data_IF_623666898666
#
_entry.id   IF_623666898666
#
_cell.length_a   1.000
_cell.length_b   1.000
_cell.length_c   1.000
_cell.angle_alpha   90.00
_cell.angle_beta   90.00
_cell.angle_gamma   90.00
#
_symmetry.space_group_name_H-M   'P 1'
#
loop_
_entity.id
_entity.type
_entity.pdbx_description
1 polymer ?
#
# COMPACT_ATOMS: atom_id res chain seq x y z
N UNK A 1 33.22 -9.75 37.76
CA UNK A 1 31.47 -9.40 36.98
C UNK A 1 31.01 -8.15 36.65
N UNK A 2 31.36 -6.98 37.76
CA UNK A 2 30.84 -5.76 37.48
C UNK A 2 31.22 -5.36 35.71
N UNK A 3 31.78 -5.37 34.97
CA UNK A 3 31.82 -5.20 33.61
C UNK A 3 31.47 -5.85 32.93
N UNK A 4 30.67 -6.47 32.89
CA UNK A 4 29.98 -7.20 32.05
C UNK A 4 28.07 -6.30 32.01
N UNK A 5 28.23 -6.39 33.59
CA UNK A 5 26.63 -5.70 33.84
C UNK A 5 26.37 -4.42 32.91
N UNK A 6 27.64 -3.64 32.84
CA UNK A 6 27.48 -2.59 32.09
C UNK A 6 27.34 -2.46 30.76
N UNK A 7 27.59 -3.58 29.70
CA UNK A 7 28.06 -3.79 28.43
C UNK A 7 26.45 -4.22 28.26
N UNK A 8 25.73 -4.55 28.88
CA UNK A 8 24.32 -4.79 28.43
C UNK A 8 23.15 -4.02 28.74
N UNK A 9 23.65 -2.80 29.61
CA UNK A 9 22.99 -1.88 29.39
C UNK A 9 22.81 -0.45 28.46
N UNK A 10 23.97 -0.33 27.09
CA UNK A 10 24.28 0.91 26.86
C UNK A 10 23.85 0.68 25.43
N UNK A 11 23.50 -0.73 24.92
CA UNK A 11 23.11 -0.71 23.17
C UNK A 11 21.64 -0.67 23.38
N UNK A 12 20.58 0.94 23.49
CA UNK A 12 19.34 0.95 23.07
C UNK A 12 18.20 0.39 23.05
N UNK A 13 17.24 0.91 24.38
CA UNK A 13 16.88 1.92 24.48
C UNK A 13 16.03 2.24 23.20
N UNK A 14 14.78 1.75 22.55
CA UNK A 14 13.54 2.45 21.83
C UNK A 14 12.68 2.86 22.83
N UNK A 15 12.00 4.03 23.25
CA UNK A 15 11.33 4.17 23.51
C UNK A 15 10.43 5.44 22.51
N UNK A 16 9.11 5.70 22.59
CA UNK A 16 8.05 4.69 22.02
C UNK A 16 7.38 4.53 20.73
N UNK A 17 7.11 3.45 20.25
CA UNK A 17 6.29 3.08 19.27
C UNK A 17 5.19 2.16 19.84
N UNK A 18 3.98 2.44 20.00
CA UNK A 18 2.61 1.75 20.87
C UNK A 18 3.32 0.18 20.95
N UNK A 19 3.20 -0.33 21.69
CA UNK A 19 3.26 -1.73 21.75
C UNK A 19 1.99 -2.67 21.11
N UNK A 20 2.19 -3.16 19.52
CA UNK A 20 0.85 -4.26 19.38
C UNK A 20 0.27 -5.10 20.50
N UNK A 21 -0.62 -4.81 21.03
CA UNK A 21 -1.67 -5.63 22.23
C UNK A 21 -1.44 -6.91 21.78
N UNK A 22 -0.92 -7.70 23.05
CA UNK A 22 -0.96 -9.15 22.44
C UNK A 22 -2.18 -9.85 21.84
N UNK A 23 -3.09 -8.84 21.98
CA UNK A 23 -4.46 -9.32 21.48
C UNK A 23 -4.29 -9.40 20.05
N UNK A 24 -3.65 -8.48 19.69
CA UNK A 24 -3.49 -8.29 17.66
C UNK A 24 -2.42 -8.78 17.48
N UNK A 25 -1.68 -9.88 18.22
CA UNK A 25 -0.92 -10.73 17.46
C UNK A 25 -1.59 -12.05 17.94
N UNK A 26 -2.25 -12.37 18.66
CA UNK A 26 -3.27 -13.16 19.05
C UNK A 26 -4.17 -13.20 17.73
N UNK A 27 -4.92 -12.29 17.83
CA UNK A 27 -6.06 -12.06 16.67
C UNK A 27 -5.52 -12.24 15.17
N UNK A 28 -4.08 -11.97 14.61
CA UNK A 28 -3.14 -12.15 13.51
C UNK A 28 -3.27 -13.74 13.69
N UNK A 29 -2.58 -14.47 14.55
CA UNK A 29 -2.21 -15.88 14.81
C UNK A 29 -3.88 -16.73 14.54
N UNK A 30 -4.90 -16.44 15.00
CA UNK A 30 -5.96 -16.89 14.81
C UNK A 30 -6.99 -16.71 13.47
N UNK A 31 -6.49 -15.90 12.95
CA UNK A 31 -7.41 -15.39 11.60
C UNK A 31 -6.39 -16.13 10.98
N UNK A 32 -4.80 -16.55 10.91
CA UNK A 32 -4.10 -17.40 10.19
C UNK A 32 -4.36 -18.71 10.44
N UNK A 33 -4.58 -18.96 11.28
CA UNK A 33 -5.01 -20.69 11.43
C UNK A 33 -6.56 -21.15 10.81
N UNK A 34 -7.35 -20.41 10.78
CA UNK A 34 -8.82 -20.31 10.45
C UNK A 34 -8.87 -20.90 9.12
N UNK A 35 -8.29 -20.36 8.06
CA UNK A 35 -7.97 -20.75 6.62
C UNK A 35 -6.76 -21.70 6.18
N UNK A 36 -6.38 -22.17 6.90
CA UNK A 36 -5.08 -23.33 7.19
C UNK A 36 -5.22 -24.59 6.86
N UNK A 37 -6.83 -25.26 7.60
CA UNK A 37 -7.37 -26.80 7.26
C UNK A 37 -7.47 -27.02 5.85
N UNK A 38 -7.69 -26.26 5.21
CA UNK A 38 -7.41 -26.96 3.60
C UNK A 38 -7.01 -27.23 2.98
N UNK A 39 -5.10 -27.11 3.61
CA UNK A 39 -4.06 -27.63 2.79
C UNK A 39 -3.51 -28.90 3.35
N UNK A 40 -3.62 -30.29 2.43
CA UNK A 40 -3.55 -31.44 2.73
C UNK A 40 -2.33 -31.82 3.72
N UNK A 41 -1.45 -30.55 3.26
CA UNK A 41 0.11 -30.47 4.49
C UNK A 41 0.63 -28.54 3.85
N UNK A 42 1.29 -28.62 4.98
CA UNK A 42 1.77 -27.09 5.11
C UNK A 42 3.10 -27.32 4.45
N UNK A 43 3.29 -26.32 3.75
CA UNK A 43 4.97 -25.84 3.01
C UNK A 43 6.10 -26.15 3.64
N UNK A 44 6.12 -25.96 4.83
CA UNK A 44 7.32 -25.92 6.21
C UNK A 44 7.14 -27.43 6.52
N UNK A 45 6.06 -28.42 6.96
CA UNK A 45 6.01 -29.43 6.99
C UNK A 45 6.40 -30.33 5.53
N UNK A 46 6.00 -30.04 4.75
CA UNK A 46 6.08 -30.63 3.28
C UNK A 46 8.16 -30.40 3.07
N UNK A 47 8.35 -29.53 3.38
CA UNK A 47 9.62 -29.20 3.14
C UNK A 47 11.12 -29.70 3.85
N UNK A 48 10.19 -30.15 5.18
CA UNK A 48 11.08 -31.00 6.15
C UNK A 48 11.12 -32.45 6.02
N UNK A 49 10.30 -33.21 5.61
CA UNK A 49 9.89 -34.72 5.25
C UNK A 49 10.56 -35.18 4.32
N UNK A 50 11.28 -36.76 4.11
CA UNK A 50 11.32 -37.03 2.56
C UNK A 50 10.27 -37.37 1.93
N UNK A 51 10.97 -37.48 0.36
CA UNK A 51 9.86 -37.79 -0.32
C UNK A 51 8.86 -39.14 -0.05
N UNK A 52 8.90 -39.99 0.01
CA UNK A 52 8.56 -40.96 0.65
C UNK A 52 7.73 -40.68 2.07
N UNK A 53 8.16 -39.89 2.81
CA UNK A 53 6.84 -40.01 3.49
C UNK A 53 5.96 -38.89 3.39
N UNK A 54 6.62 -37.98 2.43
CA UNK A 54 5.16 -36.89 2.15
C UNK A 54 4.16 -38.08 0.92
N UNK A 55 4.67 -38.90 0.51
CA UNK A 55 3.85 -39.54 -0.79
C UNK A 55 2.93 -40.21 0.08
N UNK A 56 3.49 -41.26 1.34
CA UNK A 56 2.24 -42.20 2.38
C UNK A 56 1.70 -40.80 2.92
N UNK A 57 2.02 -39.51 3.27
CA UNK A 57 1.21 -38.43 4.12
C UNK A 57 -0.05 -38.59 2.96
N UNK A 58 0.49 -37.85 2.05
CA UNK A 58 -0.47 -37.47 0.68
C UNK A 58 -1.38 -38.66 0.10
N UNK A 59 -1.22 -40.20 0.55
CA UNK A 59 -1.52 -41.08 0.09
C UNK A 59 -1.48 -41.69 -1.79
N UNK A 60 -0.59 -41.15 -2.40
CA UNK A 60 0.22 -41.59 -3.32
C UNK A 60 1.37 -42.01 -3.85
N UNK A 61 1.33 -43.13 -4.74
CA UNK A 61 2.37 -44.06 -4.99
C UNK A 61 3.36 -42.87 -5.85
N UNK A 62 4.52 -43.48 -5.06
CA UNK A 62 5.90 -42.53 -6.07
C UNK A 62 6.40 -42.56 -7.10
N UNK A 63 5.46 -44.26 -7.55
CA UNK A 63 5.83 -44.47 -9.29
C UNK A 63 4.79 -44.95 -9.94
N UNK A 64 3.62 -44.98 -9.45
CA UNK A 64 2.18 -44.80 -10.56
C UNK A 64 1.66 -43.38 -10.56
N UNK A 65 2.19 -43.07 -9.22
CA UNK A 65 1.65 -41.50 -8.89
C UNK A 65 0.00 -41.24 -8.19
N UNK A 66 -1.42 -40.91 -8.45
CA UNK A 66 -2.73 -40.68 -8.40
C UNK A 66 -3.09 -41.38 -9.34
N UNK A 67 -4.68 -42.28 -8.26
CA UNK A 67 -5.68 -42.48 -9.45
C UNK A 67 -6.32 -41.77 -10.24
N UNK A 68 -6.87 -42.03 -10.89
CA UNK A 68 -7.91 -40.78 -11.77
C UNK A 68 -8.67 -39.85 -11.11
N UNK A 69 -9.79 -40.81 -10.67
CA UNK A 69 -10.47 -41.15 -9.45
C UNK A 69 -10.33 -40.12 -8.57
N UNK A 70 -9.40 -40.35 -8.09
CA UNK A 70 -8.76 -39.42 -6.85
C UNK A 70 -8.36 -38.47 -7.25
N UNK A 71 -7.72 -38.11 -8.17
CA UNK A 71 -7.22 -36.77 -8.99
C UNK A 71 -8.27 -35.79 -9.38
N UNK A 72 -9.28 -36.56 -9.97
CA UNK A 72 -10.81 -35.80 -9.86
C UNK A 72 -11.12 -35.21 -8.85
N UNK A 73 -11.50 -36.24 -7.73
CA UNK A 73 -12.38 -35.98 -6.28
C UNK A 73 -11.19 -34.58 -5.75
N UNK A 74 -9.72 -34.30 -6.00
CA UNK A 74 -8.97 -33.36 -5.51
C UNK A 74 -9.09 -32.04 -6.23
N UNK A 75 -9.43 -32.31 -7.53
CA UNK A 75 -9.59 -30.94 -8.54
C UNK A 75 -11.39 -30.62 -8.19
N UNK A 76 -12.28 -31.48 -8.04
CA UNK A 76 -13.13 -30.70 -7.37
C UNK A 76 -13.71 -29.85 -6.32
N UNK A 77 -12.75 -30.34 -5.23
CA UNK A 77 -12.11 -30.18 -3.93
C UNK A 77 -11.42 -28.18 -3.92
N UNK A 78 -10.28 -28.65 -4.81
CA UNK A 78 -9.91 -27.56 -4.36
C UNK A 78 -9.21 -26.64 -5.38
N UNK A 79 -10.17 -27.03 -6.57
CA UNK A 79 -10.26 -26.22 -8.00
C UNK A 79 -8.82 -26.76 -9.00
N UNK A 80 -8.79 -26.40 -9.76
CA UNK A 80 -7.75 -25.89 -10.75
C UNK A 80 -5.98 -25.33 -9.86
N UNK A 81 -5.50 -25.44 -10.40
CA UNK A 81 -3.69 -25.07 -10.20
C UNK A 81 -3.32 -24.20 -11.55
N UNK A 82 -4.21 -23.08 -10.98
CA UNK A 82 -4.47 -21.87 -11.30
C UNK A 82 -3.44 -20.51 -10.97
N UNK A 83 -2.94 -19.77 -10.91
CA UNK A 83 -2.27 -18.63 -11.26
C UNK A 83 -3.72 -18.04 -10.99
N UNK A 84 -4.34 -17.34 -9.96
CA UNK A 84 -5.50 -16.32 -10.04
C UNK A 84 -4.65 -15.59 -10.39
N UNK A 85 -4.65 -14.84 -11.68
CA UNK A 85 -3.92 -13.41 -12.86
C UNK A 85 -5.20 -12.38 -12.31
N UNK A 86 -4.86 -11.73 -11.20
CA UNK A 86 -5.38 -10.68 -10.58
C UNK A 86 -5.87 -9.18 -11.71
N UNK A 87 -6.85 -9.54 -12.18
CA UNK A 87 -7.64 -8.40 -13.12
C UNK A 87 -6.25 -7.40 -13.14
N UNK A 88 -5.56 -7.52 -14.23
CA UNK A 88 -4.43 -6.15 -14.46
C UNK A 88 -5.05 -4.89 -14.07
N UNK A 89 -4.83 -4.27 -12.72
CA UNK A 89 -4.85 -3.06 -12.92
C UNK A 89 -5.15 -2.04 -14.02
N UNK A 90 -6.86 -2.00 -14.14
CA UNK A 90 -6.18 -1.01 -15.83
C UNK A 90 -5.81 0.07 -15.72
N UNK A 91 -4.84 0.58 -16.60
CA UNK A 91 -3.39 1.31 -16.89
C UNK A 91 -3.96 2.80 -16.23
N UNK A 92 -5.22 3.14 -16.40
CA UNK A 92 -5.68 4.52 -16.02
C UNK A 92 -5.87 4.68 -14.02
N UNK A 93 -5.78 3.36 -13.74
CA UNK A 93 -5.98 3.30 -12.24
C UNK A 93 -4.49 3.52 -11.86
N UNK A 94 -3.47 2.71 -12.45
CA UNK A 94 -1.71 3.24 -11.84
C UNK A 94 -1.79 4.61 -12.27
N UNK A 95 -2.15 5.02 -13.19
CA UNK A 95 -2.06 6.55 -13.66
C UNK A 95 -2.73 7.57 -12.33
N UNK A 96 -3.60 6.97 -12.05
CA UNK A 96 -4.48 7.65 -10.74
C UNK A 96 -3.17 7.51 -9.23
N UNK A 97 -3.06 6.10 -9.19
CA UNK A 97 -2.07 5.58 -8.28
C UNK A 97 -0.65 6.93 -8.04
N UNK A 98 -0.15 7.15 -9.18
CA UNK A 98 0.95 8.13 -9.34
C UNK A 98 0.39 9.60 -8.99
N UNK A 99 -0.69 9.88 -9.07
CA UNK A 99 -0.87 11.50 -8.46
C UNK A 99 -1.26 11.78 -7.22
N UNK A 100 -1.30 10.77 -6.38
CA UNK A 100 -0.77 10.31 -4.49
C UNK A 100 0.68 10.84 -4.77
N UNK A 101 1.36 10.60 -5.17
CA UNK A 101 2.82 11.23 -5.16
C UNK A 101 2.82 12.31 -4.85
N UNK A 102 3.42 12.70 -3.27
CA UNK A 102 3.38 14.14 -2.83
C UNK A 102 4.12 15.02 -3.87
N UNK A 103 5.07 14.97 -4.69
CA UNK A 103 5.92 15.80 -5.37
C UNK A 103 5.08 15.91 -6.89
N UNK A 104 4.52 15.26 -7.37
CA UNK A 104 3.61 15.60 -8.47
C UNK A 104 2.00 16.20 -7.74
N UNK A 105 1.93 16.01 -7.00
CA UNK A 105 0.72 17.03 -5.94
C UNK A 105 1.00 18.66 -6.34
N UNK A 106 2.59 18.29 -5.57
CA UNK A 106 3.06 19.46 -5.63
C UNK A 106 3.78 20.45 -6.50
N UNK A 107 3.57 19.85 -7.71
CA UNK A 107 4.17 20.35 -8.92
C UNK A 107 2.66 20.88 -9.23
N UNK A 108 1.76 20.22 -9.34
CA UNK A 108 -0.16 20.43 -9.62
C UNK A 108 -0.25 21.51 -8.95
N UNK A 109 -0.01 21.55 -7.66
CA UNK A 109 -0.43 22.98 -7.08
C UNK A 109 0.18 24.08 -7.24
N UNK A 110 1.50 24.01 -7.60
CA UNK A 110 2.50 25.10 -8.13
C UNK A 110 1.65 25.84 -9.65
N UNK A 111 1.73 24.96 -10.63
CA UNK A 111 0.88 25.04 -11.79
C UNK A 111 -0.33 26.21 -11.76
N UNK A 112 -1.10 25.47 -10.70
CA UNK A 112 -2.28 25.56 -10.23
C UNK A 112 -2.56 27.48 -10.31
N UNK A 113 -1.75 27.43 -9.17
CA UNK A 113 -1.22 29.12 -8.41
C UNK A 113 -0.32 29.58 -9.82
N UNK A 114 -0.08 29.50 -10.31
CA UNK A 114 0.75 30.07 -11.61
C UNK A 114 -0.38 30.45 -12.58
N UNK A 115 -1.31 29.46 -12.51
CA UNK A 115 -1.87 29.93 -13.58
C UNK A 115 -3.17 30.86 -12.88
N UNK A 116 -4.02 30.66 -11.74
CA UNK A 116 -4.81 31.47 -11.06
C UNK A 116 -3.80 32.92 -11.26
N UNK A 117 -2.95 33.21 -10.68
CA UNK A 117 -2.11 34.26 -10.34
C UNK A 117 -2.21 34.95 -11.87
N UNK A 118 -1.66 34.61 -12.71
CA UNK A 118 -1.84 34.99 -14.00
C UNK A 118 -2.92 35.64 -14.75
N UNK A 119 -3.99 35.13 -14.35
CA UNK A 119 -5.66 35.85 -14.59
C UNK A 119 -5.58 37.25 -13.63
N UNK A 120 -5.30 36.72 -12.36
CA UNK A 120 -6.00 37.92 -11.51
C UNK A 120 -4.84 39.08 -11.64
N UNK A 121 -3.64 39.13 -11.75
CA UNK A 121 -2.23 39.88 -11.99
C UNK A 121 -2.84 41.05 -12.99
N UNK A 122 -2.88 40.47 -14.17
CA UNK A 122 -3.65 40.94 -15.40
C UNK A 122 -4.85 41.92 -15.22
N UNK A 123 -6.10 41.38 -14.89
CA UNK A 123 -7.46 41.96 -14.50
C UNK A 123 -7.59 43.17 -13.59
N UNK A 124 -6.38 42.84 -12.08
CA UNK A 124 -6.60 43.74 -11.14
C UNK A 124 -5.77 44.86 -11.49
N UNK A 125 -4.37 44.52 -12.31
CA UNK A 125 -3.69 45.79 -13.02
C UNK A 125 -4.69 46.86 -14.00
N UNK A 126 -5.52 46.04 -14.78
CA UNK A 126 -6.40 47.31 -15.75
C UNK A 126 -7.45 48.02 -14.46
N UNK A 127 -7.87 47.13 -14.11
CA UNK A 127 -9.19 48.08 -13.15
C UNK A 127 -8.79 48.87 -12.19
N UNK A 128 -7.14 48.63 -11.44
CA UNK A 128 -7.00 49.51 -10.19
C UNK A 128 -6.92 51.09 -11.19
N UNK A 129 -6.18 50.78 -12.35
CA UNK A 129 -5.61 51.72 -13.36
C UNK A 129 -6.80 52.66 -13.33
N UNK A 130 -8.00 51.67 -14.54
CA UNK A 130 -9.18 52.28 -14.54
C UNK A 130 -9.81 53.10 -13.73
N UNK A 131 -10.07 52.64 -12.44
CA UNK A 131 -11.16 53.33 -11.44
C UNK A 131 -9.86 54.08 -10.80
N UNK A 132 -8.42 54.11 -10.77
CA UNK A 132 -8.10 55.26 -9.92
C UNK A 132 -7.91 56.43 -11.03
N UNK A 133 -8.24 56.21 -12.59
CA UNK A 133 -8.54 57.58 -13.54
C UNK A 133 -9.69 57.98 -13.47
N UNK A 134 -10.60 57.70 -13.05
CA UNK A 134 -12.05 58.04 -12.77
C UNK A 134 -12.34 58.95 -11.41
N UNK A 135 -11.31 58.16 -10.25
CA UNK A 135 -11.26 59.69 -9.38
C UNK A 135 -10.64 60.55 -9.48
N UNK A 136 -9.38 59.99 -10.37
CA UNK A 136 -8.68 61.52 -10.39
C UNK A 136 -8.58 62.88 -11.31
N UNK A 137 -9.56 62.32 -12.68
CA UNK A 137 -9.83 63.39 -13.61
C UNK A 137 -11.54 63.96 -12.87
N UNK A 138 -11.81 63.83 -11.47
CA UNK A 138 -13.27 64.26 -11.33
C UNK A 138 -12.57 65.41 -10.08
N UNK A 139 -11.79 65.79 -10.06
CA UNK A 139 -11.57 66.64 -9.00
C UNK A 139 -10.97 68.39 -9.58
N UNK A 140 -12.17 68.79 -10.23
CA UNK A 140 -11.37 70.21 -10.59
C UNK A 140 -10.54 70.64 -9.81
N UNK A 141 -9.86 71.03 -9.81
CA UNK A 141 -8.60 72.66 -8.92
C UNK A 141 -9.79 73.84 -8.77
N UNK A 142 -9.69 73.73 -7.76
CA UNK A 142 -10.63 74.95 -6.88
C UNK A 142 -9.64 75.17 -6.03
N UNK A 143 -8.99 76.42 -5.36
CA UNK A 143 -8.39 77.27 -4.47
C UNK A 143 -7.39 78.27 -5.41
N UNK A 144 -7.96 79.49 -6.12
CA UNK A 144 -7.11 80.28 -6.17
C UNK A 144 -7.56 81.06 -5.50
#
# INVERSE_FOLDING_TARGET
MEKLRKLFRKNDVVEPAEEPTISTIYSKKVQQSASKEEMWLTTNEASLMGAEEVAARLRVDCRSGLWWKEAELRRQLIGYNEFCVKEEDPLWRKYIEQFKNPLILLLLASALVSVFMKQFDDAISITVVSSHYNFTILTPCSHG
#
